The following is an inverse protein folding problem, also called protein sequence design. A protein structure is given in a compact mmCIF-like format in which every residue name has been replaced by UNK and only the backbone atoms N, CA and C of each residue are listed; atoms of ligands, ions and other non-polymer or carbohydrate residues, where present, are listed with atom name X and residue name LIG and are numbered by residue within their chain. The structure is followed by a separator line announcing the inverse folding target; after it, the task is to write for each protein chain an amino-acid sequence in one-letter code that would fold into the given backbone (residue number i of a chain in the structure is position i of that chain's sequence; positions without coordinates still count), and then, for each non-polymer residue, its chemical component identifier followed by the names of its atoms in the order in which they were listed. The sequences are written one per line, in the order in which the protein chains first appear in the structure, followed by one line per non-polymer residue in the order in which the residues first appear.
data_IF_815893413094
#
_entry.id   IF_815893413094
#
_cell.length_a   1.000
_cell.length_b   1.000
_cell.length_c   1.000
_cell.angle_alpha   90.00
_cell.angle_beta   90.00
_cell.angle_gamma   90.00
#
_symmetry.space_group_name_H-M   'P 1'
#
loop_
_entity.id
_entity.type
_entity.pdbx_description
1 polymer ?
#
# COMPACT_ATOMS: atom_id res chain seq x y z
N UNK A 1 -5.04 -2.15 -17.99
CA UNK A 1 -5.22 -1.04 -16.79
C UNK A 1 -4.29 -1.59 -16.20
N UNK A 2 -3.47 -0.53 -15.03
CA UNK A 2 -2.52 -0.87 -14.09
C UNK A 2 -3.30 0.21 -12.77
N UNK A 3 -3.38 -0.81 -11.60
CA UNK A 3 -3.63 -0.37 -10.39
C UNK A 3 -2.93 -0.26 -9.40
N UNK A 4 -2.29 1.60 -9.47
CA UNK A 4 -0.96 2.00 -8.43
C UNK A 4 -1.36 1.40 -6.94
N UNK A 5 -0.14 1.51 -6.55
CA UNK A 5 -0.46 1.73 -5.10
C UNK A 5 -1.72 1.16 -4.05
N UNK A 6 -1.49 -0.15 -4.07
CA UNK A 6 -2.27 -1.35 -3.86
C UNK A 6 -2.34 -1.48 -2.25
N UNK A 7 -2.97 -0.88 -1.11
CA UNK A 7 -2.43 -0.67 0.40
C UNK A 7 -3.39 -1.16 1.19
N UNK A 8 -4.58 -2.35 0.60
CA UNK A 8 -5.62 -3.14 1.18
C UNK A 8 -5.60 -4.44 1.03
N UNK A 9 -6.31 -5.35 1.80
CA UNK A 9 -6.34 -6.65 1.51
C UNK A 9 -7.94 -7.05 0.66
N UNK A 10 -8.87 -6.28 0.81
CA UNK A 10 -9.93 -5.77 -0.12
C UNK A 10 -9.61 -5.59 -1.47
N UNK A 11 -8.72 -4.59 -1.81
CA UNK A 11 -7.96 -4.06 -2.91
C UNK A 11 -7.52 -5.07 -3.97
N UNK A 12 -6.49 -5.75 -2.90
CA UNK A 12 -5.87 -7.50 -3.41
C UNK A 12 -6.69 -8.34 -3.84
N UNK A 13 -7.73 -8.55 -3.17
CA UNK A 13 -8.44 -9.33 -3.72
C UNK A 13 -9.53 -9.04 -5.11
N UNK A 14 -10.30 -7.96 -5.04
CA UNK A 14 -10.65 -7.52 -6.19
C UNK A 14 -9.53 -7.88 -7.30
N UNK A 15 -8.81 -7.14 -7.48
CA UNK A 15 -7.27 -7.60 -8.52
C UNK A 15 -7.24 -9.17 -8.59
N UNK A 16 -7.02 -10.03 -7.59
CA UNK A 16 -7.64 -11.27 -7.78
C UNK A 16 -8.20 -12.06 -8.83
N UNK A 17 -9.62 -11.27 -8.34
CA UNK A 17 -10.99 -11.93 -8.78
C UNK A 17 -10.99 -11.23 -10.39
N UNK A 18 -10.75 -9.69 -10.50
CA UNK A 18 -10.44 -9.17 -11.97
C UNK A 18 -9.39 -10.25 -12.71
N UNK A 19 -8.25 -10.58 -12.36
CA UNK A 19 -7.61 -11.97 -13.02
C UNK A 19 -8.23 -12.92 -13.27
N UNK A 20 -8.80 -13.53 -12.16
CA UNK A 20 -9.54 -14.81 -12.37
C UNK A 20 -10.58 -14.61 -13.37
N UNK A 21 -11.43 -13.78 -13.48
CA UNK A 21 -11.98 -13.20 -14.62
C UNK A 21 -11.47 -12.78 -16.01
N UNK A 22 -9.95 -13.29 -16.04
CA UNK A 22 -9.75 -12.95 -17.87
C UNK A 22 -9.51 -11.66 -17.90
N UNK A 23 -9.37 -11.01 -16.89
CA UNK A 23 -9.23 -9.39 -17.03
C UNK A 23 -7.99 -8.77 -16.75
N UNK A 24 -7.47 -8.27 -18.30
CA UNK A 24 -5.62 -8.20 -18.17
C UNK A 24 -5.30 -6.78 -17.14
N UNK A 25 -4.95 -7.15 -16.05
CA UNK A 25 -4.79 -6.04 -15.09
C UNK A 25 -3.67 -6.34 -14.61
N UNK A 26 -2.81 -5.58 -14.15
CA UNK A 26 -1.63 -5.47 -13.43
C UNK A 26 -1.53 -4.49 -12.14
N UNK A 27 -1.02 -4.26 -11.38
CA UNK A 27 -0.76 -3.94 -9.82
C UNK A 27 0.40 -3.91 -8.79
N UNK A 28 0.48 -2.63 -8.69
CA UNK A 28 1.90 -2.57 -7.70
C UNK A 28 1.51 -2.30 -6.39
N UNK A 29 2.21 -2.71 -5.61
CA UNK A 29 2.05 -2.13 -4.28
C UNK A 29 3.69 -1.07 -3.33
N UNK A 30 3.52 -0.72 -2.11
CA UNK A 30 4.55 0.26 -2.05
C UNK A 30 5.40 -0.57 -0.42
N UNK A 31 6.75 -0.14 -0.48
CA UNK A 31 7.91 -0.76 0.34
C UNK A 31 6.70 -0.76 2.32
N UNK A 32 6.03 0.94 1.84
CA UNK A 32 5.21 1.69 3.22
C UNK A 32 3.92 0.37 3.78
N UNK A 33 3.54 -0.45 2.72
CA UNK A 33 2.19 -0.75 2.70
C UNK A 33 2.59 -2.47 3.10
N UNK A 34 4.07 -2.96 3.23
CA UNK A 34 4.78 -3.99 3.34
C UNK A 34 5.08 -4.13 4.80
N UNK A 35 5.67 -2.91 5.42
CA UNK A 35 6.33 -2.49 6.37
C UNK A 35 5.15 -1.91 7.63
N UNK A 36 4.62 -0.93 7.38
CA UNK A 36 3.91 -0.05 8.46
C UNK A 36 2.67 -0.32 8.41
N UNK A 37 1.87 0.17 10.04
CA UNK A 37 0.88 -0.65 9.69
C UNK A 37 0.21 1.12 10.07
N UNK A 38 -1.22 1.44 10.51
CA UNK A 38 -2.07 2.27 10.99
C UNK A 38 -1.31 2.49 12.02
N UNK A 39 -0.91 1.53 13.39
CA UNK A 39 -0.52 1.79 14.23
C UNK A 39 0.76 2.24 14.62
N UNK A 40 1.82 2.38 13.71
CA UNK A 40 3.19 3.08 13.60
C UNK A 40 2.73 4.43 13.58
N UNK A 41 1.47 5.17 12.62
CA UNK A 41 1.08 6.68 12.83
C UNK A 41 1.09 7.28 14.01
N UNK A 42 1.22 6.53 14.94
CA UNK A 42 1.24 7.43 16.59
C UNK A 42 2.76 7.95 16.74
N UNK A 43 4.01 6.86 16.08
CA UNK A 43 4.86 7.12 16.66
C UNK A 43 5.21 7.97 15.82
N UNK A 44 5.40 7.83 14.33
CA UNK A 44 5.92 8.83 13.39
C UNK A 44 5.13 9.26 12.65
N UNK A 45 3.95 9.85 13.36
CA UNK A 45 2.96 10.99 13.13
C UNK A 45 2.84 11.56 11.43
N UNK A 46 3.24 12.51 11.12
CA UNK A 46 3.14 13.00 9.69
C UNK A 46 3.72 12.76 8.87
N UNK A 47 5.30 11.59 8.68
CA UNK A 47 5.44 11.19 8.40
C UNK A 47 5.55 9.92 7.27
N UNK A 48 4.25 9.39 8.02
CA UNK A 48 3.84 8.29 8.03
C UNK A 48 1.91 9.06 7.07
N UNK A 49 2.17 10.05 7.11
CA UNK A 49 0.69 10.74 6.24
C UNK A 49 0.75 10.52 4.85
N UNK A 50 0.35 9.73 3.94
CA UNK A 50 0.15 9.39 2.36
C UNK A 50 -1.11 8.91 2.29
N UNK A 51 -1.07 8.80 0.70
CA UNK A 51 -2.23 8.38 0.27
C UNK A 51 -1.96 7.18 -0.56
N UNK A 52 -2.67 5.96 -0.75
CA UNK A 52 -3.65 6.24 0.23
C UNK A 52 -2.72 5.45 1.43
N UNK A 53 -3.82 5.88 2.84
CA UNK A 53 -3.25 5.41 4.19
C UNK A 53 -2.54 4.29 4.75
N UNK A 54 -2.06 3.93 5.66
CA UNK A 54 -1.52 2.97 6.05
C UNK A 54 -2.88 2.14 6.79
N UNK A 55 -3.09 0.50 6.90
CA UNK A 55 -3.85 -0.15 6.92
C UNK A 55 -3.83 -1.31 8.30
N UNK A 56 -4.36 -2.02 8.53
CA UNK A 56 -3.93 -2.91 9.34
C UNK A 56 -2.89 -4.30 9.47
N UNK A 57 -2.40 -4.91 10.38
CA UNK A 57 -1.82 -5.78 10.44
C UNK A 57 -2.00 -6.63 9.38
N UNK A 58 -3.21 -7.30 9.62
CA UNK A 58 -4.05 -8.07 8.55
C UNK A 58 -3.57 -7.89 6.90
N UNK A 59 -4.18 -6.78 6.68
CA UNK A 59 -3.72 -6.13 5.35
C UNK A 59 -2.11 -6.23 4.99
N UNK A 60 -1.37 -5.73 5.21
CA UNK A 60 -0.03 -5.67 5.80
C UNK A 60 0.18 -7.67 5.15
N UNK A 61 0.07 -8.61 5.96
CA UNK A 61 0.15 -9.77 5.37
C UNK A 61 -0.49 -10.37 4.67
N UNK A 62 -2.11 -9.71 4.10
CA UNK A 62 -2.27 -10.17 2.86
C UNK A 62 -1.36 -9.46 1.45
N UNK A 63 -1.14 -8.23 1.89
CA UNK A 63 -0.20 -7.63 0.83
C UNK A 63 1.08 -8.64 0.07
N UNK A 64 1.76 -9.04 1.54
CA UNK A 64 2.90 -10.49 1.65
C UNK A 64 2.31 -11.34 0.89
N UNK A 65 1.76 -11.96 0.78
CA UNK A 65 0.68 -12.95 0.51
C UNK A 65 0.26 -12.82 -1.28
N UNK A 66 -0.41 -11.39 -1.43
CA UNK A 66 -0.43 -11.10 -3.26
C UNK A 66 0.32 -11.08 -3.73
N UNK A 67 1.89 -10.14 -3.50
CA UNK A 67 2.94 -10.87 -3.73
C UNK A 67 3.56 -11.62 -4.18
N UNK A 68 3.67 -12.84 -3.14
CA UNK A 68 4.11 -14.11 -2.95
C UNK A 68 2.97 -15.08 -4.33
N UNK A 69 1.68 -14.99 -4.58
CA UNK A 69 0.89 -15.70 -5.18
C UNK A 69 0.67 -15.11 -6.74
N UNK A 70 0.92 -13.55 -6.72
CA UNK A 70 1.28 -13.06 -8.10
C UNK A 70 -0.36 -11.83 -8.34
N UNK A 71 -0.75 -12.48 -7.26
CA UNK A 71 -1.99 -11.28 -7.63
C UNK A 71 -1.47 -9.57 -7.42
N UNK A 72 -0.46 -9.30 -7.11
CA UNK A 72 0.43 -8.22 -7.15
C UNK A 72 1.48 -8.29 -7.81
N UNK A 73 1.99 -7.36 -9.06
CA UNK A 73 2.44 -7.69 -10.00
C UNK A 73 4.05 -7.13 -9.51
N UNK A 74 4.18 -6.09 -8.81
CA UNK A 74 5.61 -5.11 -8.78
C UNK A 74 5.68 -4.43 -7.32
N UNK A 75 6.84 -4.20 -6.62
CA UNK A 75 6.59 -3.19 -5.87
C UNK A 75 7.48 -1.46 -6.43
N UNK A 76 6.92 -1.01 -5.63
CA UNK A 76 7.14 0.86 -6.49
C UNK A 76 7.33 1.36 -4.97
N UNK A 77 8.08 2.76 -4.91
CA UNK A 77 8.63 3.78 -4.07
C UNK A 77 7.39 4.15 -3.96
N UNK A 78 6.70 4.73 -4.97
CA UNK A 78 5.63 6.09 -4.82
C UNK A 78 6.27 7.44 -3.92
N UNK A 79 7.21 7.38 -3.97
CA UNK A 79 8.19 8.39 -3.62
C UNK A 79 7.60 9.81 -3.66
N UNK A 80 7.05 10.33 -2.79
CA UNK A 80 6.36 11.60 -2.51
C UNK A 80 7.32 12.26 -1.48
N UNK A 81 7.86 13.90 -1.84
CA UNK A 81 8.57 13.96 -1.08
C UNK A 81 7.74 15.72 -0.46
N UNK A 82 8.38 16.06 0.81
CA UNK A 82 7.19 16.69 1.52
C UNK A 82 8.64 18.26 2.26
N UNK A 83 9.01 19.00 1.62
CA UNK A 83 9.60 20.10 3.13
C UNK A 83 9.29 19.66 4.34
N UNK A 84 10.30 19.21 5.17
CA UNK A 84 10.84 18.92 6.80
C UNK A 84 10.20 20.03 7.65
N UNK A 85 9.82 21.02 7.56
CA UNK A 85 9.06 21.64 7.91
C UNK A 85 7.25 21.59 7.72
N UNK A 86 6.95 21.25 6.83
CA UNK A 86 5.63 21.14 6.83
C UNK A 86 5.54 19.59 7.14
N UNK A 87 6.36 18.30 7.40
CA UNK A 87 6.17 17.52 8.08
C UNK A 87 6.22 17.73 9.89
N UNK A 88 6.96 18.53 10.28
CA UNK A 88 7.18 18.64 11.67
C UNK A 88 6.10 20.03 12.23
N UNK A 89 5.18 20.30 11.76
CA UNK A 89 3.90 20.68 12.27
C UNK A 89 3.45 20.49 13.39
N UNK A 90 3.06 20.83 14.43
CA UNK A 90 2.37 20.08 15.77
C UNK A 90 0.92 20.12 14.75
N UNK A 91 0.33 19.10 14.87
CA UNK A 91 -0.70 18.22 14.36
C UNK A 91 -1.12 17.57 15.51
#
# INVERSE_FOLDING_TARGET
MHIARVSSAPGAKGIKEAKASGIKVTAETCPQYLYFTRDDVVRWGNYLKMTPSLKSKSDVNYLWQSLADGTTDAVASDHGLSPRDEKELDV
#
